data_IF_684649723573
#
_entry.id   IF_684649723573
#
_cell.length_a   1.000
_cell.length_b   1.000
_cell.length_c   1.000
_cell.angle_alpha   90.00
_cell.angle_beta   90.00
_cell.angle_gamma   90.00
#
_symmetry.space_group_name_H-M   'P 1'
#
loop_
_entity.id
_entity.type
_entity.pdbx_description
1 polymer ?
#
# COMPACT_ATOMS: atom_id res chain seq x y z
N UNK A 1 -2.14 -10.01 -8.53
CA UNK A 1 -1.59 -10.94 -9.64
C UNK A 1 -1.52 -10.32 -10.74
N UNK A 2 -0.35 -10.88 -11.95
CA UNK A 2 -0.17 -10.19 -13.07
C UNK A 2 1.09 -8.95 -13.05
N UNK A 3 2.29 -8.48 -14.18
CA UNK A 3 2.94 -7.83 -14.27
C UNK A 3 2.55 -6.79 -13.43
N UNK A 4 3.04 -6.59 -12.53
CA UNK A 4 3.00 -4.77 -12.19
C UNK A 4 4.73 -3.37 -12.02
N UNK A 5 4.21 -2.94 -11.72
CA UNK A 5 5.26 -1.47 -10.58
C UNK A 5 4.64 -1.20 -9.71
N UNK A 6 5.93 -1.50 -8.12
CA UNK A 6 5.76 -0.35 -7.54
C UNK A 6 6.63 0.56 -7.41
N UNK A 7 6.26 1.43 -6.43
CA UNK A 7 7.30 2.61 -6.02
C UNK A 7 7.51 2.69 -4.89
N UNK A 8 8.56 2.84 -4.00
CA UNK A 8 8.57 3.61 -2.85
C UNK A 8 9.37 4.96 -2.60
N UNK A 9 8.96 5.11 -1.60
CA UNK A 9 9.96 6.64 -1.26
C UNK A 9 11.27 6.83 -0.82
N UNK A 10 12.10 7.04 -1.30
CA UNK A 10 13.68 6.88 -1.16
C UNK A 10 13.98 7.95 -0.27
N UNK A 11 14.26 8.69 0.67
CA UNK A 11 14.36 9.95 1.50
C UNK A 11 15.79 9.40 2.13
N UNK A 12 17.02 11.02 2.23
CA UNK A 12 18.11 10.58 2.54
C UNK A 12 18.34 10.83 3.91
N UNK A 13 18.42 10.20 5.37
CA UNK A 13 18.87 10.16 6.61
C UNK A 13 20.23 10.69 6.64
N UNK A 14 20.53 11.70 7.36
CA UNK A 14 21.44 11.95 8.74
C UNK A 14 21.89 10.86 9.83
N UNK A 15 23.05 11.09 9.85
CA UNK A 15 24.02 9.66 10.93
C UNK A 15 23.00 9.52 12.01
N UNK A 16 22.33 10.61 12.36
CA UNK A 16 21.23 10.62 13.63
C UNK A 16 20.03 10.84 13.65
N UNK A 17 19.73 10.17 12.31
CA UNK A 17 18.18 9.52 11.94
C UNK A 17 17.07 10.45 11.45
N UNK A 18 17.17 11.78 11.48
CA UNK A 18 16.48 13.23 10.65
C UNK A 18 17.15 12.80 8.89
N UNK A 19 15.90 13.29 8.73
CA UNK A 19 15.42 13.47 6.86
C UNK A 19 15.74 14.62 6.65
N UNK A 20 16.90 14.26 6.02
CA UNK A 20 17.73 15.30 5.39
C UNK A 20 17.53 15.61 3.86
N UNK A 21 17.95 17.02 3.15
CA UNK A 21 17.86 17.50 1.89
C UNK A 21 18.42 16.21 0.59
N UNK A 22 18.19 16.02 -0.16
CA UNK A 22 18.78 15.44 -1.63
C UNK A 22 20.05 15.57 -1.85
N UNK A 23 20.36 16.36 -1.63
CA UNK A 23 22.00 17.30 -1.57
C UNK A 23 23.07 16.36 -1.05
N UNK A 24 22.24 16.61 0.25
CA UNK A 24 23.13 15.78 1.39
C UNK A 24 23.75 14.31 1.01
N UNK A 25 22.89 13.65 0.48
CA UNK A 25 23.19 12.29 0.02
C UNK A 25 23.88 12.17 -1.42
N UNK A 26 24.95 11.00 -1.32
CA UNK A 26 25.47 10.75 -2.70
C UNK A 26 24.33 10.42 -3.62
N UNK A 27 23.80 11.09 -4.64
CA UNK A 27 22.67 10.65 -5.66
C UNK A 27 23.22 9.79 -6.51
N UNK A 28 24.88 8.82 -6.34
CA UNK A 28 25.18 7.89 -7.51
C UNK A 28 24.56 6.80 -6.88
N UNK A 29 24.89 6.38 -5.09
CA UNK A 29 24.40 5.58 -4.24
C UNK A 29 23.10 5.35 -3.88
N UNK A 30 21.96 6.58 -4.42
CA UNK A 30 20.28 6.12 -4.34
C UNK A 30 19.68 5.17 -4.86
N UNK A 31 19.12 3.88 -4.44
CA UNK A 31 18.50 2.92 -4.65
C UNK A 31 17.26 3.46 -5.49
N UNK A 32 17.09 2.19 -6.71
CA UNK A 32 16.11 2.72 -7.40
C UNK A 32 14.52 2.47 -6.68
N UNK A 33 14.05 3.61 -6.97
CA UNK A 33 12.74 3.99 -6.45
C UNK A 33 11.27 3.00 -7.20
N UNK A 34 11.82 2.59 -8.05
CA UNK A 34 10.80 1.59 -8.92
C UNK A 34 11.50 0.43 -8.73
N UNK A 35 10.57 -0.44 -8.75
CA UNK A 35 10.84 -1.76 -8.90
C UNK A 35 9.14 -2.47 -9.42
N UNK A 36 9.62 -3.77 -10.52
CA UNK A 36 8.54 -4.11 -11.23
C UNK A 36 8.32 -5.72 -10.28
N UNK A 37 7.12 -5.58 -10.41
CA UNK A 37 6.78 -7.02 -9.64
C UNK A 37 6.21 -7.95 -10.59
N UNK A 38 5.74 -9.35 -10.32
CA UNK A 38 5.19 -10.43 -10.78
C UNK A 38 4.67 -10.72 -9.78
N UNK A 39 3.55 -10.83 -10.01
CA UNK A 39 2.62 -11.40 -8.79
C UNK A 39 2.00 -12.63 -9.14
N UNK A 40 2.39 -13.70 -10.73
CA UNK A 40 2.30 -14.60 -11.10
C UNK A 40 0.84 -14.87 -11.84
N UNK A 41 0.58 -15.67 -12.32
CA UNK A 41 -1.00 -15.63 -13.12
C UNK A 41 -2.09 -15.26 -12.24
N UNK A 42 -3.26 -14.14 -12.50
CA UNK A 42 -4.09 -14.14 -11.62
C UNK A 42 -5.06 -15.52 -11.57
N UNK A 43 -5.30 -15.68 -10.56
CA UNK A 43 -6.80 -16.56 -10.39
C UNK A 43 -7.87 -16.07 -11.00
N UNK A 44 -8.20 -17.49 -11.82
CA UNK A 44 -9.82 -17.22 -12.88
C UNK A 44 -10.75 -18.06 -11.97
N UNK A 45 -10.46 -18.63 -10.38
CA UNK A 45 -11.51 -18.95 -9.70
C UNK A 45 -12.36 -17.84 -8.66
N UNK A 46 -13.71 -18.47 -9.10
CA UNK A 46 -14.64 -17.75 -7.73
C UNK A 46 -14.86 -18.25 -7.23
N UNK A 47 -14.59 -17.36 -6.12
CA UNK A 47 -14.45 -18.64 -4.44
C UNK A 47 -15.78 -17.88 -3.51
N UNK A 48 -16.69 -18.80 -3.47
CA UNK A 48 -18.17 -19.34 -2.96
C UNK A 48 -17.89 -18.60 -1.56
N UNK A 49 -18.33 -17.49 -0.74
CA UNK A 49 -18.82 -17.79 0.84
C UNK A 49 -19.45 -17.93 1.52
N UNK A 50 -19.88 -18.58 2.33
CA UNK A 50 -21.42 -18.02 2.66
C UNK A 50 -21.73 -16.89 3.17
N UNK A 51 -23.08 -16.30 3.14
CA UNK A 51 -23.34 -14.87 3.39
C UNK A 51 -23.28 -14.95 4.83
N UNK A 52 -22.76 -13.69 4.88
CA UNK A 52 -22.50 -13.28 6.71
C UNK A 52 -23.70 -13.52 7.11
N UNK A 53 -23.94 -14.04 8.14
CA UNK A 53 -25.44 -13.88 8.78
C UNK A 53 -26.02 -12.42 9.48
N UNK A 54 -24.70 -11.64 9.72
CA UNK A 54 -24.85 -10.30 10.25
C UNK A 54 -24.77 -9.36 8.83
N UNK A 55 -25.92 -8.62 8.99
CA UNK A 55 -25.57 -7.13 8.21
C UNK A 55 -24.74 -6.03 8.93
N UNK A 56 -24.09 -5.87 8.25
CA UNK A 56 -23.02 -4.34 8.78
C UNK A 56 -24.02 -3.10 8.19
N UNK A 57 -24.40 -2.75 9.47
CA UNK A 57 -25.46 -1.87 9.48
C UNK A 57 -24.32 -0.34 9.52
N UNK A 58 -24.34 0.40 8.89
CA UNK A 58 -23.28 1.81 9.20
C UNK A 58 -23.89 2.64 10.49
N UNK A 59 -22.71 3.12 11.00
CA UNK A 59 -23.64 3.39 12.41
C UNK A 59 -24.36 5.12 12.37
N UNK A 60 -24.68 5.32 11.37
CA UNK A 60 -25.73 6.16 10.72
C UNK A 60 -27.09 5.96 11.17
N UNK A 61 -27.50 5.16 11.69
CA UNK A 61 -28.46 4.92 11.09
C UNK A 61 -29.13 4.36 12.97
N UNK A 62 -29.15 5.22 14.16
CA UNK A 62 -28.76 5.08 15.19
C UNK A 62 -29.75 6.28 16.39
N UNK A 63 -29.67 7.13 15.61
CA UNK A 63 -30.29 8.86 16.10
C UNK A 63 -31.91 8.47 15.63
N UNK A 64 -32.81 7.78 16.79
CA UNK A 64 -34.21 8.14 17.27
C UNK A 64 -34.02 9.34 17.22
N UNK A 65 -35.32 9.76 15.79
CA UNK A 65 -35.99 10.92 15.88
C UNK A 65 -37.13 10.91 16.96
N UNK A 66 -37.69 12.35 17.74
CA UNK A 66 -38.60 11.57 18.75
C UNK A 66 -39.52 10.97 17.98
#
# INVERSE_FOLDING_TARGET
CGVGQRTRDVKCVSNIGDVVHDEECNMKLRPNDIENCDMGPCAKSWFLTEWSERVSVPPAMSQDFP
#
